data_IF_150419576243
#
_entry.id   IF_150419576243
#
_cell.length_a   1.000
_cell.length_b   1.000
_cell.length_c   1.000
_cell.angle_alpha   90.00
_cell.angle_beta   90.00
_cell.angle_gamma   90.00
#
_symmetry.space_group_name_H-M   'P 1'
#
loop_
_entity.id
_entity.type
_entity.pdbx_description
1 polymer ?
#
# COMPACT_ATOMS: atom_id res chain seq x y z
N UNK A 1 -14.60 -7.34 35.43
CA UNK A 1 -14.70 -7.62 33.95
C UNK A 1 -13.36 -7.26 33.52
N UNK A 2 -12.68 -8.45 33.02
CA UNK A 2 -11.24 -8.81 32.54
C UNK A 2 -11.04 -7.97 30.74
N UNK A 3 -10.42 -6.95 30.55
CA UNK A 3 -10.24 -5.99 28.98
C UNK A 3 -9.76 -7.17 28.71
N UNK A 4 -9.96 -7.50 27.16
CA UNK A 4 -8.86 -8.41 26.54
C UNK A 4 -7.79 -7.84 25.30
N UNK A 5 -6.67 -8.05 26.11
CA UNK A 5 -5.59 -7.93 25.35
C UNK A 5 -5.21 -8.31 24.05
N UNK A 6 -5.73 -7.23 22.91
CA UNK A 6 -5.18 -7.69 21.52
C UNK A 6 -3.68 -7.03 21.26
N UNK A 7 -3.09 -7.73 20.21
CA UNK A 7 -2.23 -8.14 19.84
C UNK A 7 -1.48 -6.83 19.26
N UNK A 8 -2.24 -5.96 19.40
CA UNK A 8 -1.68 -4.13 18.85
C UNK A 8 -1.94 -3.57 20.15
N UNK A 9 -1.81 -3.96 21.50
CA UNK A 9 -1.53 -3.23 22.76
C UNK A 9 0.10 -4.38 22.88
N UNK A 10 0.37 -4.51 22.44
CA UNK A 10 1.99 -5.74 22.79
C UNK A 10 2.86 -4.65 22.63
N UNK A 11 3.31 -3.57 23.51
CA UNK A 11 4.52 -2.74 22.81
C UNK A 11 5.52 -3.69 22.96
N UNK A 12 6.56 -4.01 21.89
CA UNK A 12 7.77 -4.81 22.08
C UNK A 12 8.62 -3.88 22.18
N UNK A 13 8.71 -3.76 23.65
CA UNK A 13 10.12 -2.81 23.59
C UNK A 13 11.21 -4.08 23.25
N UNK A 14 12.20 -3.13 22.59
CA UNK A 14 13.34 -3.50 22.04
C UNK A 14 14.37 -3.35 23.04
N UNK A 15 14.23 -4.82 23.57
CA UNK A 15 15.05 -4.67 24.63
C UNK A 15 16.82 -5.11 24.18
N UNK A 16 17.64 -4.30 24.89
CA UNK A 16 19.07 -3.80 24.00
C UNK A 16 19.62 -5.06 24.52
N UNK A 17 20.09 -6.08 23.18
CA UNK A 17 20.58 -7.23 22.63
C UNK A 17 22.11 -6.88 23.49
N UNK A 18 22.05 -7.51 24.72
CA UNK A 18 23.24 -7.79 25.45
C UNK A 18 24.06 -8.74 24.21
N UNK A 19 24.68 -7.98 23.39
CA UNK A 19 26.05 -8.42 22.54
C UNK A 19 26.85 -8.36 23.58
N UNK A 20 27.71 -9.74 23.92
CA UNK A 20 28.90 -9.75 24.57
C UNK A 20 29.58 -9.93 23.41
N UNK A 21 30.85 -8.83 23.12
CA UNK A 21 32.04 -8.50 22.44
C UNK A 21 32.59 -7.29 22.51
N UNK A 22 34.12 -7.66 23.27
CA UNK A 22 34.97 -7.01 24.15
C UNK A 22 35.57 -5.74 22.77
N UNK A 23 35.73 -4.87 23.15
CA UNK A 23 37.15 -4.14 23.06
C UNK A 23 37.36 -3.56 21.36
N UNK A 24 37.05 -3.07 20.69
CA UNK A 24 38.14 -2.07 19.78
C UNK A 24 37.63 -0.64 19.40
N UNK A 25 37.09 0.74 19.88
CA UNK A 25 38.18 1.40 19.67
C UNK A 25 38.11 1.96 18.02
N UNK A 26 37.34 3.48 18.14
CA UNK A 26 37.83 4.28 17.17
C UNK A 26 37.13 4.08 15.72
N UNK A 27 36.91 6.08 16.00
CA UNK A 27 36.54 6.60 14.85
C UNK A 27 34.95 6.33 14.54
N UNK A 28 34.41 7.59 14.22
CA UNK A 28 33.73 8.98 13.67
C UNK A 28 32.76 8.52 12.34
N UNK A 29 32.09 9.58 11.79
CA UNK A 29 30.87 9.12 10.93
C UNK A 29 31.21 9.38 9.76
N UNK A 30 30.06 8.98 8.76
CA UNK A 30 29.56 9.89 7.39
C UNK A 30 29.70 7.97 6.39
N UNK A 31 29.47 7.50 5.89
CA UNK A 31 28.96 7.22 4.68
C UNK A 31 27.64 6.63 4.45
N UNK A 32 26.74 7.27 3.51
CA UNK A 32 25.43 6.76 2.81
C UNK A 32 26.16 6.38 1.63
N UNK A 33 25.77 5.01 2.03
CA UNK A 33 25.92 3.72 1.10
C UNK A 33 24.79 3.26 0.43
N UNK A 34 24.68 3.50 -0.51
CA UNK A 34 23.46 3.79 -1.66
C UNK A 34 23.94 1.96 -2.49
N UNK A 35 22.88 1.00 -1.53
CA UNK A 35 22.59 -0.34 -1.70
C UNK A 35 22.37 -1.04 -3.20
N UNK A 36 22.79 -0.51 -4.27
CA UNK A 36 22.83 -0.88 -5.26
C UNK A 36 22.94 -2.22 -5.85
N UNK A 37 21.89 -2.88 -5.46
CA UNK A 37 21.71 -4.55 -5.83
C UNK A 37 21.44 -4.43 -7.20
N UNK A 38 22.68 -4.58 -7.73
CA UNK A 38 22.75 -5.42 -8.54
C UNK A 38 22.58 -7.17 -9.22
N UNK A 39 21.61 -7.19 -9.43
CA UNK A 39 21.01 -9.00 -10.03
C UNK A 39 21.92 -9.13 -10.83
N UNK A 40 22.66 -10.41 -10.13
CA UNK A 40 23.19 -11.47 -10.96
C UNK A 40 22.70 -12.09 -11.53
N UNK A 41 22.28 -11.98 -12.64
CA UNK A 41 21.64 -13.19 -13.71
C UNK A 41 22.47 -13.99 -14.59
N UNK A 42 23.41 -14.77 -14.73
CA UNK A 42 23.87 -15.63 -15.34
C UNK A 42 24.53 -17.04 -14.65
N UNK A 43 24.30 -18.20 -15.42
CA UNK A 43 23.71 -19.05 -16.61
C UNK A 43 23.20 -19.91 -16.29
N UNK A 44 21.95 -20.49 -17.01
CA UNK A 44 21.74 -22.03 -17.17
C UNK A 44 22.24 -22.89 -18.58
N UNK A 45 22.88 -23.65 -18.55
CA UNK A 45 23.82 -24.16 -19.52
C UNK A 45 22.73 -24.86 -20.70
N UNK A 46 22.76 -23.89 -21.35
CA UNK A 46 21.79 -24.00 -22.72
C UNK A 46 21.80 -25.40 -23.66
N UNK A 47 21.05 -26.49 -23.60
CA UNK A 47 20.65 -27.38 -24.38
C UNK A 47 21.62 -27.85 -25.73
N UNK A 48 22.50 -28.19 -25.54
CA UNK A 48 23.05 -28.79 -27.22
C UNK A 48 21.80 -29.60 -28.12
N UNK A 49 21.53 -28.71 -28.57
CA UNK A 49 20.93 -29.09 -29.72
C UNK A 49 21.39 -28.97 -31.44
N UNK A 50 22.14 -30.09 -31.78
CA UNK A 50 22.78 -29.35 -33.36
C UNK A 50 23.25 -31.03 -33.79
N UNK A 51 23.02 -31.99 -34.98
CA UNK A 51 23.11 -32.99 -35.23
C UNK A 51 24.81 -33.12 -36.10
N UNK A 52 25.22 -34.52 -35.99
CA UNK A 52 26.72 -34.50 -37.45
C UNK A 52 25.71 -35.82 -37.87
N UNK A 53 25.40 -35.32 -38.76
CA UNK A 53 25.42 -35.65 -40.68
C UNK A 53 26.60 -37.29 -40.80
N UNK A 54 26.03 -38.00 -41.26
CA UNK A 54 25.66 -38.41 -42.61
C UNK A 54 26.91 -38.95 -43.15
N UNK A 55 27.24 -39.99 -44.04
CA UNK A 55 27.72 -40.59 -45.22
C UNK A 55 26.84 -42.33 -45.18
N UNK A 56 25.96 -42.40 -45.79
CA UNK A 56 25.81 -42.85 -46.90
C UNK A 56 26.85 -43.50 -47.65
N UNK A 57 26.29 -44.71 -48.00
CA UNK A 57 25.58 -45.30 -49.22
C UNK A 57 25.57 -45.09 -51.03
N UNK A 58 27.10 -45.70 -50.56
CA UNK A 58 27.54 -45.77 -52.22
C UNK A 58 27.63 -46.91 -53.07
N UNK A 59 26.20 -47.35 -53.93
CA UNK A 59 26.46 -48.04 -55.20
C UNK A 59 27.33 -47.63 -55.95
N UNK A 60 28.02 -48.63 -56.40
CA UNK A 60 29.08 -48.75 -57.76
C UNK A 60 29.30 -49.62 -58.33
N UNK A 61 28.64 -49.97 -59.41
CA UNK A 61 28.89 -51.37 -60.14
C UNK A 61 30.12 -50.76 -61.18
N UNK A 62 30.93 -51.59 -61.50
CA UNK A 62 31.93 -51.64 -63.02
C UNK A 62 32.34 -52.97 -63.06
N UNK A 63 31.82 -53.37 -64.15
CA UNK A 63 32.44 -54.62 -64.89
C UNK A 63 34.14 -54.98 -65.12
N UNK A 64 34.10 -56.08 -65.51
CA UNK A 64 35.60 -57.01 -66.46
C UNK A 64 36.48 -56.71 -65.97
N UNK A 65 37.28 -57.61 -66.12
CA UNK A 65 38.32 -58.63 -66.73
C UNK A 65 38.91 -60.09 -66.28
N UNK A 66 38.56 -61.05 -66.95
CA UNK A 66 39.16 -62.30 -66.89
C UNK A 66 40.61 -62.32 -67.67
N UNK A 67 41.36 -63.37 -67.54
CA UNK A 67 41.29 -64.81 -67.39
C UNK A 67 41.91 -65.38 -66.46
N UNK A 68 42.22 -66.29 -65.92
CA UNK A 68 42.97 -67.62 -66.04
C UNK A 68 42.16 -69.00 -65.19
N UNK A 69 42.32 -69.59 -65.62
CA UNK A 69 41.77 -70.87 -65.29
C UNK A 69 42.69 -71.62 -64.85
N UNK A 70 42.80 -72.85 -63.67
CA UNK A 70 43.15 -73.50 -63.71
C UNK A 70 42.21 -74.93 -63.42
N UNK A 71 42.17 -75.80 -64.52
CA UNK A 71 40.96 -77.07 -64.37
C UNK A 71 41.42 -77.70 -62.95
N UNK A 72 40.53 -77.51 -61.88
CA UNK A 72 40.09 -78.33 -60.82
C UNK A 72 38.74 -78.86 -61.00
N UNK A 73 38.37 -80.03 -61.05
CA UNK A 73 37.16 -80.44 -60.82
C UNK A 73 36.58 -80.24 -59.32
N UNK A 74 36.61 -79.55 -58.75
CA UNK A 74 35.62 -79.51 -57.21
C UNK A 74 34.28 -79.92 -57.68
N UNK A 75 34.18 -81.22 -57.66
CA UNK A 75 33.04 -82.02 -57.04
C UNK A 75 31.73 -81.23 -56.08
N UNK A 76 30.82 -80.62 -56.26
CA UNK A 76 29.58 -80.75 -55.40
C UNK A 76 29.22 -81.46 -54.56
N UNK A 77 30.22 -81.53 -53.68
CA UNK A 77 29.94 -82.46 -52.12
C UNK A 77 29.91 -81.33 -51.50
N UNK A 78 27.95 -81.52 -51.38
CA UNK A 78 26.80 -81.24 -50.29
C UNK A 78 27.73 -81.54 -49.16
N UNK A 79 28.54 -80.97 -48.53
CA UNK A 79 28.92 -81.48 -46.81
C UNK A 79 27.32 -81.19 -46.01
N UNK A 80 27.20 -81.90 -45.05
CA UNK A 80 25.81 -81.84 -44.47
C UNK A 80 26.29 -81.07 -43.25
N UNK A 81 27.76 -80.60 -42.96
CA UNK A 81 28.62 -79.89 -42.05
C UNK A 81 27.97 -78.01 -42.34
N UNK A 82 27.89 -77.91 -42.84
CA UNK A 82 27.59 -76.53 -43.92
C UNK A 82 26.19 -76.23 -43.43
N UNK A 83 25.17 -77.28 -43.65
CA UNK A 83 23.91 -76.65 -43.11
C UNK A 83 23.61 -76.49 -41.33
N UNK A 84 24.90 -77.16 -40.51
CA UNK A 84 24.85 -77.04 -39.26
C UNK A 84 25.24 -75.87 -38.44
N UNK A 85 26.34 -75.31 -39.20
CA UNK A 85 26.60 -74.03 -39.08
C UNK A 85 25.69 -72.73 -39.49
N UNK A 86 25.11 -72.90 -40.83
CA UNK A 86 24.02 -71.99 -40.66
C UNK A 86 22.43 -72.31 -39.99
N UNK A 87 22.06 -73.41 -39.52
CA UNK A 87 21.01 -73.84 -38.50
C UNK A 87 21.33 -73.04 -37.24
N UNK A 88 22.81 -73.01 -36.49
CA UNK A 88 22.93 -72.73 -35.43
C UNK A 88 23.01 -70.84 -35.28
N UNK A 89 23.14 -70.51 -36.85
CA UNK A 89 23.13 -69.19 -36.90
C UNK A 89 22.07 -68.22 -36.71
N UNK A 90 21.17 -69.22 -37.30
CA UNK A 90 19.73 -68.91 -37.65
C UNK A 90 19.05 -69.01 -36.12
N UNK A 91 19.26 -70.49 -35.45
CA UNK A 91 18.76 -70.01 -34.11
C UNK A 91 19.21 -69.39 -33.13
N UNK A 92 20.53 -68.80 -33.57
CA UNK A 92 21.19 -67.59 -32.16
C UNK A 92 20.37 -66.33 -32.70
N UNK A 93 20.43 -65.97 -33.63
CA UNK A 93 19.76 -64.91 -34.36
C UNK A 93 18.04 -64.86 -33.78
N UNK A 94 17.65 -65.89 -33.82
CA UNK A 94 16.45 -65.96 -33.52
C UNK A 94 16.22 -65.66 -31.94
N UNK A 95 17.08 -65.64 -30.86
CA UNK A 95 17.57 -65.99 -29.84
C UNK A 95 17.42 -64.52 -29.46
N UNK A 96 18.17 -63.90 -30.44
CA UNK A 96 18.71 -62.47 -30.26
C UNK A 96 17.73 -61.46 -30.43
N UNK A 97 16.27 -61.46 -31.36
CA UNK A 97 15.29 -61.23 -32.02
C UNK A 97 14.16 -61.61 -30.62
N UNK A 98 14.02 -62.50 -29.96
CA UNK A 98 13.63 -62.72 -29.04
C UNK A 98 13.77 -62.06 -27.31
N UNK A 99 15.30 -61.93 -27.41
CA UNK A 99 15.76 -61.44 -26.32
C UNK A 99 15.28 -59.77 -26.78
N UNK A 100 15.95 -58.82 -28.06
CA UNK A 100 15.39 -57.91 -28.09
C UNK A 100 13.54 -57.69 -28.18
N UNK A 101 12.82 -58.19 -28.03
CA UNK A 101 11.37 -58.02 -28.44
C UNK A 101 10.85 -57.99 -26.87
N UNK A 102 11.72 -59.20 -25.90
CA UNK A 102 11.76 -59.39 -24.07
C UNK A 102 12.20 -58.16 -23.85
N UNK A 103 13.16 -57.27 -24.04
CA UNK A 103 13.73 -55.99 -23.61
C UNK A 103 12.57 -54.99 -24.21
N UNK A 104 12.60 -54.39 -25.16
CA UNK A 104 11.27 -53.92 -25.90
C UNK A 104 10.47 -53.88 -25.15
N UNK A 105 9.18 -54.85 -25.15
CA UNK A 105 8.09 -55.04 -23.69
C UNK A 105 8.52 -54.60 -22.73
N UNK A 106 9.25 -54.90 -22.14
CA UNK A 106 9.98 -54.39 -20.73
C UNK A 106 9.69 -52.96 -20.68
N UNK A 107 10.86 -52.30 -21.46
CA UNK A 107 10.99 -51.26 -21.71
C UNK A 107 9.46 -50.17 -21.77
N UNK A 108 8.83 -50.64 -22.82
CA UNK A 108 7.16 -50.48 -23.34
C UNK A 108 6.48 -50.51 -21.93
N UNK A 109 6.38 -51.57 -21.30
CA UNK A 109 5.35 -51.49 -19.66
C UNK A 109 6.67 -50.81 -18.37
N UNK A 110 7.62 -49.96 -18.73
CA UNK A 110 8.38 -49.59 -17.73
C UNK A 110 7.74 -47.55 -18.27
N UNK A 111 7.76 -47.76 -19.25
CA UNK A 111 7.36 -46.40 -20.12
C UNK A 111 5.35 -46.22 -19.94
N UNK A 112 5.06 -47.27 -19.80
CA UNK A 112 3.68 -46.94 -19.37
C UNK A 112 3.66 -46.55 -18.09
N UNK A 113 4.25 -47.27 -16.56
CA UNK A 113 4.26 -46.95 -15.69
C UNK A 113 4.64 -45.28 -14.87
N UNK A 114 5.56 -45.20 -15.67
CA UNK A 114 6.13 -44.03 -15.95
C UNK A 114 4.99 -42.69 -16.08
N UNK A 115 4.61 -43.11 -17.48
CA UNK A 115 3.81 -42.35 -18.08
C UNK A 115 2.15 -42.19 -16.92
N UNK A 116 1.92 -42.84 -16.23
CA UNK A 116 0.92 -43.37 -15.06
C UNK A 116 1.42 -42.49 -14.22
N UNK A 117 2.36 -42.55 -13.73
CA UNK A 117 2.66 -41.96 -12.44
C UNK A 117 3.03 -40.70 -12.84
N UNK A 118 3.40 -39.84 -13.88
CA UNK A 118 3.63 -38.59 -14.48
C UNK A 118 1.64 -38.08 -14.61
N UNK A 119 1.02 -38.70 -14.96
CA UNK A 119 -0.42 -38.29 -15.21
C UNK A 119 -1.16 -38.02 -13.94
N UNK A 120 -0.80 -39.32 -12.86
CA UNK A 120 -0.98 -38.70 -11.61
C UNK A 120 -0.34 -37.30 -10.88
N UNK A 121 0.91 -37.22 -10.58
CA UNK A 121 0.97 -35.91 -10.57
C UNK A 121 1.07 -34.62 -11.24
N UNK A 122 0.24 -34.45 -12.38
CA UNK A 122 0.04 -33.69 -12.73
C UNK A 122 -1.27 -33.42 -12.59
N UNK A 123 -2.35 -34.21 -12.09
CA UNK A 123 -3.37 -33.87 -12.12
C UNK A 123 -3.50 -33.60 -11.12
N UNK A 124 -2.61 -34.14 -9.62
CA UNK A 124 -2.61 -33.16 -8.40
C UNK A 124 -2.15 -32.12 -8.50
N UNK A 125 -0.89 -31.55 -8.95
CA UNK A 125 -1.03 -30.26 -9.44
C UNK A 125 -1.67 -29.30 -10.11
N UNK A 126 -2.42 -29.85 -11.01
CA UNK A 126 -3.71 -29.50 -11.70
C UNK A 126 -4.96 -29.00 -10.89
N UNK A 127 -4.90 -29.79 -9.64
CA UNK A 127 -5.95 -29.46 -8.75
C UNK A 127 -5.29 -28.49 -7.34
N UNK A 128 -4.30 -28.58 -7.35
CA UNK A 128 -3.64 -27.44 -6.49
C UNK A 128 -3.02 -25.95 -6.72
N UNK A 129 -3.36 -26.25 -8.18
CA UNK A 129 -3.32 -24.73 -9.35
C UNK A 129 -4.46 -24.29 -8.81
N UNK A 130 -5.65 -24.71 -9.42
CA UNK A 130 -7.28 -24.66 -9.40
C UNK A 130 -7.45 -23.94 -8.06
N UNK A 131 -7.17 -24.76 -7.10
CA UNK A 131 -7.41 -24.03 -5.87
C UNK A 131 -6.53 -22.69 -5.42
N UNK A 132 -5.19 -22.89 -5.47
CA UNK A 132 -4.01 -21.42 -5.49
C UNK A 132 -4.69 -20.41 -6.17
N UNK A 133 -5.42 -20.58 -7.43
CA UNK A 133 -5.81 -19.73 -8.55
C UNK A 133 -7.61 -19.16 -7.68
N UNK A 134 -8.08 -20.00 -7.11
CA UNK A 134 -9.09 -19.54 -6.35
C UNK A 134 -9.16 -18.95 -5.06
N UNK A 135 -7.97 -19.02 -4.63
CA UNK A 135 -7.51 -18.41 -3.42
C UNK A 135 -6.80 -17.01 -3.07
N UNK A 136 -6.00 -16.92 -4.75
CA UNK A 136 -5.53 -15.76 -5.26
C UNK A 136 -6.62 -14.92 -5.93
N UNK A 137 -7.53 -15.20 -6.25
CA UNK A 137 -8.03 -14.30 -6.58
C UNK A 137 -9.56 -13.74 -6.09
N UNK A 138 -9.80 -14.82 -4.99
CA UNK A 138 -10.61 -14.54 -3.61
C UNK A 138 -9.90 -13.41 -2.90
N UNK A 139 -8.40 -13.63 -2.73
CA UNK A 139 -7.53 -12.37 -2.01
C UNK A 139 -7.40 -11.47 -2.61
N UNK A 140 -7.09 -11.57 -3.64
CA UNK A 140 -7.05 -10.05 -4.42
C UNK A 140 -8.61 -9.17 -4.40
N UNK A 141 -9.68 -10.16 -4.60
CA UNK A 141 -10.86 -9.54 -4.39
C UNK A 141 -11.00 -8.66 -3.01
N UNK A 142 -10.93 -9.26 -1.99
CA UNK A 142 -10.35 -8.77 -0.62
C UNK A 142 -10.04 -7.65 -0.48
N UNK A 143 -8.64 -7.99 -1.17
CA UNK A 143 -7.62 -6.74 -0.86
C UNK A 143 -8.24 -5.78 -1.71
N UNK A 144 -9.09 -5.45 -2.87
CA UNK A 144 -9.60 -4.46 -3.35
C UNK A 144 -11.14 -3.90 -2.76
N UNK A 145 -11.60 -5.14 -1.85
CA UNK A 145 -12.84 -4.46 -1.24
C UNK A 145 -12.13 -3.74 -0.19
N UNK A 146 -11.01 -3.94 1.14
CA UNK A 146 -10.52 -3.10 1.55
C UNK A 146 -9.71 -2.27 1.34
N UNK A 147 -9.31 -1.90 0.17
CA UNK A 147 -8.87 -1.03 -0.27
C UNK A 147 -9.52 0.40 -0.90
N UNK A 148 -10.84 -0.12 -1.29
CA UNK A 148 -11.77 1.03 -1.75
C UNK A 148 -12.72 1.34 -0.14
N UNK A 149 -12.79 -0.04 0.69
CA UNK A 149 -13.03 0.90 1.93
C UNK A 149 -12.54 1.77 2.83
N UNK A 150 -10.90 1.44 2.68
CA UNK A 150 -10.15 2.24 3.01
C UNK A 150 -9.88 3.52 2.29
N UNK A 151 -9.86 3.85 1.13
CA UNK A 151 -10.37 4.94 0.49
C UNK A 151 -11.41 5.70 0.74
N UNK A 152 -12.44 5.17 0.86
CA UNK A 152 -13.73 5.90 1.20
C UNK A 152 -13.25 6.49 2.59
N UNK A 153 -12.99 5.76 3.72
CA UNK A 153 -12.76 5.98 4.72
C UNK A 153 -11.88 7.59 5.04
N UNK A 154 -10.84 7.38 4.20
CA UNK A 154 -10.08 8.51 4.53
C UNK A 154 -10.35 9.78 3.77
N UNK A 155 -11.53 9.54 2.48
CA UNK A 155 -11.73 10.45 1.88
C UNK A 155 -13.01 11.06 3.04
N UNK A 156 -14.05 10.51 3.96
CA UNK A 156 -14.53 10.38 5.02
C UNK A 156 -14.01 11.57 6.28
N UNK A 157 -12.64 10.76 6.53
CA UNK A 157 -11.89 11.44 7.39
C UNK A 157 -11.59 12.77 6.96
N UNK A 158 -10.79 12.66 5.91
CA UNK A 158 -10.48 14.07 5.23
C UNK A 158 -11.62 15.29 5.16
N UNK A 159 -12.55 14.77 4.96
CA UNK A 159 -14.00 15.51 5.01
C UNK A 159 -14.27 16.11 6.12
N UNK A 160 -14.56 15.21 7.26
CA UNK A 160 -14.41 15.77 8.62
C UNK A 160 -13.25 16.72 8.97
N UNK A 161 -12.28 16.16 9.34
CA UNK A 161 -11.04 17.38 9.05
C UNK A 161 -11.14 18.43 8.74
N UNK A 162 -11.61 19.04 7.22
CA UNK A 162 -12.07 20.08 6.67
C UNK A 162 -13.32 21.02 7.37
N UNK A 163 -14.36 19.77 7.56
CA UNK A 163 -15.41 20.49 8.28
C UNK A 163 -14.91 20.99 9.75
N UNK A 164 -13.78 20.66 10.79
CA UNK A 164 -13.77 20.83 12.02
C UNK A 164 -12.85 22.23 11.89
N UNK A 165 -11.66 21.72 10.78
CA UNK A 165 -11.22 23.62 10.81
C UNK A 165 -11.56 24.73 10.19
N UNK A 166 -12.75 24.22 9.63
CA UNK A 166 -14.24 25.42 9.36
C UNK A 166 -15.03 25.81 10.09
N UNK A 167 -14.79 24.95 11.14
CA UNK A 167 -15.89 25.34 12.38
C UNK A 167 -15.03 26.17 13.42
N UNK A 168 -13.63 25.84 13.33
CA UNK A 168 -12.70 26.12 14.02
C UNK A 168 -12.53 28.08 13.77
N UNK A 169 -12.16 28.11 12.43
CA UNK A 169 -12.24 29.50 11.74
C UNK A 169 -13.19 30.32 12.26
N UNK A 170 -15.08 29.45 12.13
CA UNK A 170 -16.18 30.47 12.60
C UNK A 170 -16.44 30.62 14.07
N UNK A 171 -16.00 29.46 14.38
CA UNK A 171 -15.97 29.84 16.10
C UNK A 171 -14.77 31.47 16.51
N UNK A 172 -13.47 31.56 16.23
CA UNK A 172 -12.85 32.26 16.39
C UNK A 172 -13.50 33.29 16.19
N UNK A 173 -13.86 33.44 14.91
CA UNK A 173 -14.57 34.85 14.39
C UNK A 173 -15.70 35.17 15.25
N UNK A 174 -16.79 34.22 15.82
CA UNK A 174 -17.86 34.74 16.38
C UNK A 174 -16.87 35.15 18.20
N UNK A 175 -16.18 34.59 18.35
CA UNK A 175 -15.69 34.91 19.54
C UNK A 175 -14.75 36.49 19.27
N UNK A 176 -14.62 36.85 18.52
CA UNK A 176 -13.65 38.19 17.85
C UNK A 176 -15.01 39.44 18.38
N UNK A 177 -16.31 38.99 17.10
CA UNK A 177 -17.26 39.58 17.27
C UNK A 177 -17.77 39.75 18.70
N UNK A 178 -17.90 39.06 19.10
CA UNK A 178 -18.25 38.72 20.96
C UNK A 178 -17.26 39.83 21.78
N UNK A 179 -16.14 39.67 21.71
CA UNK A 179 -15.62 40.77 22.69
C UNK A 179 -15.37 41.59 22.07
N UNK A 180 -15.25 42.40 20.56
CA UNK A 180 -15.85 43.76 20.30
C UNK A 180 -16.88 44.19 20.47
N UNK A 181 -17.82 43.41 20.81
CA UNK A 181 -19.30 43.82 20.96
C UNK A 181 -19.32 44.12 22.85
N UNK A 182 -18.43 43.58 23.39
CA UNK A 182 -18.48 43.35 24.58
C UNK A 182 -18.06 45.15 24.94
N UNK A 183 -16.51 45.34 24.05
CA UNK A 183 -16.41 46.37 24.30
C UNK A 183 -16.72 47.77 24.00
N UNK A 184 -17.51 47.81 23.14
CA UNK A 184 -18.38 48.47 22.64
C UNK A 184 -19.50 48.90 23.64
N UNK A 185 -20.40 47.68 24.08
CA UNK A 185 -21.21 48.00 25.43
C UNK A 185 -20.95 48.12 27.00
N UNK A 186 -19.18 48.35 26.98
CA UNK A 186 -18.18 48.88 27.96
C UNK A 186 -18.42 50.45 27.92
N UNK A 187 -17.29 50.28 26.58
CA UNK A 187 -17.56 51.51 26.20
C UNK A 187 -18.81 52.51 26.46
N UNK A 188 -20.07 52.08 25.62
CA UNK A 188 -21.46 52.68 25.94
C UNK A 188 -21.69 53.12 27.56
N UNK A 189 -21.62 51.74 28.28
CA UNK A 189 -21.52 51.98 29.84
C UNK A 189 -21.24 53.37 30.40
N UNK A 190 -19.85 53.16 29.70
CA UNK A 190 -18.81 54.49 30.98
C UNK A 190 -19.67 55.81 30.14
N UNK A 191 -19.93 55.97 29.21
CA UNK A 191 -20.70 56.85 27.88
C UNK A 191 -21.53 57.35 28.62
N UNK A 192 -22.69 56.40 29.20
CA UNK A 192 -23.53 56.73 29.58
C UNK A 192 -23.70 56.61 31.01
N UNK A 193 -22.86 56.91 32.17
CA UNK A 193 -22.33 57.36 33.12
C UNK A 193 -21.73 58.50 33.41
N UNK A 194 -21.08 58.81 32.21
CA UNK A 194 -20.50 60.05 32.21
C UNK A 194 -21.76 61.05 31.78
N UNK A 195 -22.42 60.93 31.30
CA UNK A 195 -23.56 61.79 30.44
C UNK A 195 -24.25 61.99 31.78
N UNK A 196 -24.26 60.98 32.67
CA UNK A 196 -25.43 60.89 33.70
C UNK A 196 -25.18 61.95 34.98
N UNK A 197 -23.83 61.67 35.31
CA UNK A 197 -22.80 62.57 36.18
C UNK A 197 -23.10 64.33 35.70
N UNK A 198 -22.69 64.69 34.07
CA UNK A 198 -22.73 65.72 33.54
C UNK A 198 -24.05 66.86 33.77
N UNK A 199 -25.17 65.77 33.75
CA UNK A 199 -26.36 66.22 33.97
C UNK A 199 -26.96 65.97 35.37
N UNK A 200 -26.33 65.40 36.11
CA UNK A 200 -26.82 65.69 37.69
C UNK A 200 -25.85 67.62 38.02
N UNK A 201 -24.75 67.30 37.15
CA UNK A 201 -23.68 68.57 37.48
C UNK A 201 -24.48 69.73 37.11
N UNK A 202 -25.09 69.90 35.73
CA UNK A 202 -25.75 70.88 35.27
C UNK A 202 -27.28 70.68 36.26
N UNK A 203 -27.82 69.91 36.66
CA UNK A 203 -29.55 70.01 37.62
C UNK A 203 -28.77 71.18 38.92
N UNK A 204 -27.60 70.24 39.69
CA UNK A 204 -27.28 71.43 40.67
C UNK A 204 -26.56 72.79 40.64
N UNK A 205 -25.87 73.07 39.13
CA UNK A 205 -26.00 74.27 38.59
C UNK A 205 -27.23 74.89 38.42
N UNK A 206 -28.34 74.46 38.09
CA UNK A 206 -29.91 74.79 38.01
C UNK A 206 -30.22 75.27 38.99
N UNK A 207 -30.19 74.33 40.02
CA UNK A 207 -30.84 74.41 41.36
C UNK A 207 -30.21 75.82 41.94
N UNK A 208 -28.66 75.98 42.03
CA UNK A 208 -27.92 76.96 42.49
C UNK A 208 -28.57 78.73 41.52
N UNK A 209 -28.70 78.31 40.64
CA UNK A 209 -29.51 79.35 39.97
C UNK A 209 -30.57 80.08 40.45
N UNK A 210 -31.45 78.92 40.37
CA UNK A 210 -33.02 79.34 40.82
C UNK A 210 -32.84 79.76 41.73
N UNK A 211 -31.95 79.22 43.47
CA UNK A 211 -31.94 79.70 44.10
C UNK A 211 -31.56 81.10 44.92
N UNK A 212 -30.84 81.46 43.59
CA UNK A 212 -30.50 83.14 43.23
C UNK A 212 -31.09 83.62 42.89
N UNK A 213 -32.22 83.39 41.59
CA UNK A 213 -33.17 84.04 40.95
C UNK A 213 -34.18 84.21 42.13
N UNK A 214 -34.47 83.14 42.50
CA UNK A 214 -35.74 83.29 44.12
C UNK A 214 -35.43 84.28 44.72
N UNK A 215 -33.57 84.32 45.51
CA UNK A 215 -33.41 85.38 46.62
C UNK A 215 -33.42 86.87 46.41
N UNK A 216 -32.83 86.87 44.64
CA UNK A 216 -33.11 88.47 43.95
C UNK A 216 -34.14 88.54 43.79
N UNK A 217 -35.35 87.63 43.52
CA UNK A 217 -36.83 88.22 43.58
C UNK A 217 -37.31 88.56 45.18
N UNK A 218 -36.91 87.81 45.93
CA UNK A 218 -37.62 87.75 47.23
C UNK A 218 -36.84 89.51 47.92
N UNK A 219 -35.69 89.77 47.64
CA UNK A 219 -35.05 91.00 47.84
C UNK A 219 -35.68 91.93 47.01
N UNK A 220 -36.31 91.81 45.21
CA UNK A 220 -36.83 92.99 44.87
C UNK A 220 -38.50 92.83 45.30
N UNK A 221 -38.71 91.90 46.02
CA UNK A 221 -40.48 91.56 46.29
C UNK A 221 -40.95 92.94 47.28
N UNK A 222 -40.51 93.28 48.26
CA UNK A 222 -40.58 94.78 48.94
C UNK A 222 -40.73 95.90 48.07
N UNK A 223 -40.14 96.00 47.40
CA UNK A 223 -39.46 97.08 46.32
C UNK A 223 -41.08 97.13 45.41
N UNK A 224 -41.55 95.69 45.37
CA UNK A 224 -42.94 95.80 44.47
C UNK A 224 -43.81 95.57 45.37
N UNK A 225 -43.90 94.97 46.66
CA UNK A 225 -44.70 94.57 47.54
C UNK A 225 -45.37 95.96 48.47
N UNK A 226 -46.15 96.98 48.04
CA UNK A 226 -46.95 97.80 48.81
C UNK A 226 -47.44 97.30 49.99
N UNK A 227 -46.99 97.85 50.99
CA UNK A 227 -48.34 97.27 52.29
C UNK A 227 -49.11 98.10 51.44
N UNK A 228 -50.55 97.70 51.62
CA UNK A 228 -51.96 98.21 51.40
C UNK A 228 -52.52 98.79 52.81
N UNK A 229 -51.61 99.31 53.26
CA UNK A 229 -51.96 100.55 53.94
C UNK A 229 -51.04 101.76 53.87
N UNK A 230 -51.81 102.93 53.34
CA UNK A 230 -51.38 104.29 53.78
C UNK A 230 -50.34 104.96 52.41
N UNK A 231 -50.92 105.27 51.01
CA UNK A 231 -50.86 106.69 50.65
C UNK A 231 -49.99 106.42 49.39
N UNK A 232 -50.16 106.90 48.06
CA UNK A 232 -49.93 107.80 46.95
C UNK A 232 -48.77 106.91 46.06
N UNK A 233 -49.07 106.50 45.13
CA UNK A 233 -48.25 106.54 43.58
C UNK A 233 -49.19 107.26 42.47
N UNK A 234 -48.55 108.37 41.75
CA UNK A 234 -49.19 108.54 40.19
C UNK A 234 -48.87 107.70 40.01
N UNK A 235 -49.88 107.10 38.58
CA UNK A 235 -49.34 106.67 37.42
C UNK A 235 -48.50 107.06 36.26
N UNK A 236 -47.62 107.24 35.89
CA UNK A 236 -46.65 107.58 34.67
C UNK A 236 -45.91 106.78 33.59
#
# INVERSE_FOLDING_TARGET
>A
MAEAITYADLRFVKAPLKKSVSSRLGQDPETDEDGELTYENVQVPSVSGGPLSLASSGVGDKAGLQPEQPTASWSSVTSPAAGRLLAGRAACMQYLFLGLLLTSLLLGVAAICLGVRYLQVSQQLQQTNRLLETTNSSLRQQLHLTMTQLGKKEEDLQGSRREVAQNKEALQEKQRVCQTTQEQLQACQSEMEKTKEDLQSKEVQRMTLEQRLSSMRDKLKPLFTCPLEDSCCPMG
#
